data_IF_421509034987
#
_entry.id   IF_421509034987
#
_cell.length_a   1.000
_cell.length_b   1.000
_cell.length_c   1.000
_cell.angle_alpha   90.00
_cell.angle_beta   90.00
_cell.angle_gamma   90.00
#
_symmetry.space_group_name_H-M   'P 1'
#
loop_
_entity.id
_entity.type
_entity.pdbx_description
1 polymer ?
#
# COMPACT_ATOMS: atom_id res chain seq x y z
N UNK A 1 -6.83 27.72 -44.63
CA UNK A 1 -6.83 27.62 -43.28
C UNK A 1 -7.33 26.72 -42.90
N UNK A 2 -8.55 26.44 -43.60
CA UNK A 2 -9.21 24.59 -43.18
C UNK A 2 -8.36 23.60 -42.96
N UNK A 3 -7.25 23.39 -43.65
CA UNK A 3 -6.44 21.91 -43.52
C UNK A 3 -5.36 22.07 -41.97
N UNK A 4 -5.40 23.01 -41.49
CA UNK A 4 -4.79 23.21 -40.19
C UNK A 4 -5.99 23.21 -39.01
N UNK A 5 -6.91 23.47 -39.08
CA UNK A 5 -7.85 22.86 -38.26
C UNK A 5 -8.41 21.61 -38.62
N UNK A 6 -8.45 21.09 -39.81
CA UNK A 6 -9.00 19.18 -40.25
C UNK A 6 -7.66 18.66 -39.33
N UNK A 7 -6.43 19.08 -39.23
CA UNK A 7 -5.42 18.25 -39.01
C UNK A 7 -5.45 18.39 -37.28
N UNK A 8 -5.69 19.35 -36.67
CA UNK A 8 -5.97 19.78 -35.51
C UNK A 8 -7.07 18.48 -34.68
N UNK A 9 -8.59 19.14 -35.11
CA UNK A 9 -9.52 18.04 -35.20
C UNK A 9 -8.97 16.51 -35.18
N UNK A 10 -8.05 15.78 -36.39
CA UNK A 10 -7.93 14.48 -36.41
C UNK A 10 -6.72 14.09 -35.37
N UNK A 11 -5.78 15.18 -34.87
CA UNK A 11 -5.42 14.98 -34.01
C UNK A 11 -5.76 14.55 -32.37
N UNK A 12 -7.11 15.71 -32.02
CA UNK A 12 -7.69 15.37 -30.88
C UNK A 12 -8.96 13.94 -31.34
N UNK A 13 -9.00 13.60 -32.39
CA UNK A 13 -10.06 12.44 -32.50
C UNK A 13 -8.84 11.21 -32.74
N UNK A 14 -7.65 11.45 -32.67
CA UNK A 14 -6.57 10.52 -32.96
C UNK A 14 -6.03 10.34 -31.12
N UNK A 15 -6.54 10.90 -30.55
CA UNK A 15 -6.10 10.89 -28.81
C UNK A 15 -6.54 9.17 -28.49
N UNK A 16 -6.04 8.27 -28.82
CA UNK A 16 -6.59 6.82 -28.59
C UNK A 16 -5.66 7.04 -26.85
N UNK A 17 -6.62 6.47 -26.41
CA UNK A 17 -6.29 6.24 -24.85
C UNK A 17 -5.16 5.40 -24.61
N UNK A 18 -3.52 6.61 -24.12
CA UNK A 18 -2.84 5.99 -24.18
C UNK A 18 -3.12 5.48 -22.55
N UNK A 19 -3.04 3.92 -22.87
CA UNK A 19 -3.02 3.06 -21.31
C UNK A 19 -1.67 3.20 -21.32
N UNK A 20 -1.80 4.26 -20.22
CA UNK A 20 -0.22 4.45 -19.58
C UNK A 20 -0.02 3.09 -18.51
N UNK A 21 0.61 1.77 -19.13
CA UNK A 21 0.79 1.13 -17.91
C UNK A 21 1.03 1.36 -16.61
N UNK A 22 -0.33 1.41 -15.46
CA UNK A 22 0.08 1.30 -13.95
C UNK A 22 0.95 0.41 -13.54
N UNK A 23 0.74 -0.75 -13.88
CA UNK A 23 1.38 -1.91 -13.31
C UNK A 23 2.96 -2.12 -13.05
N UNK A 24 3.78 -1.13 -13.67
CA UNK A 24 5.30 -0.69 -13.73
C UNK A 24 5.07 0.09 -12.71
N UNK A 25 4.55 0.84 -12.11
CA UNK A 25 4.38 1.70 -11.43
C UNK A 25 3.84 1.77 -9.95
N UNK A 26 2.97 0.66 -9.59
CA UNK A 26 2.85 0.25 -8.61
C UNK A 26 3.07 -1.18 -7.85
N UNK A 27 3.38 -1.59 -6.83
CA UNK A 27 3.41 -2.11 -6.04
C UNK A 27 2.84 -3.66 -6.81
N UNK A 28 3.55 -4.63 -6.78
CA UNK A 28 2.91 -6.37 -7.43
C UNK A 28 2.03 -6.88 -6.12
N UNK A 29 1.15 -7.57 -6.36
CA UNK A 29 0.70 -8.42 -5.63
C UNK A 29 2.18 -8.91 -4.26
N UNK A 30 2.90 -9.34 -4.57
CA UNK A 30 4.22 -10.19 -4.01
C UNK A 30 4.85 -9.18 -3.64
N UNK A 31 4.97 -8.11 -3.98
CA UNK A 31 5.50 -6.50 -3.16
C UNK A 31 5.49 -6.36 -2.36
N UNK A 32 4.12 -6.08 -2.22
CA UNK A 32 3.58 -5.89 -1.22
C UNK A 32 3.42 -6.84 0.13
N UNK A 33 3.50 -7.94 -0.43
CA UNK A 33 3.35 -8.98 0.81
C UNK A 33 4.95 -9.01 1.60
N UNK A 34 6.05 -8.57 0.55
CA UNK A 34 7.19 -9.04 1.21
C UNK A 34 7.83 -7.90 1.45
N UNK A 35 7.19 -6.62 1.26
CA UNK A 35 7.30 -5.45 2.39
C UNK A 35 6.55 -5.21 3.78
N UNK A 36 5.11 -5.90 3.47
CA UNK A 36 4.70 -6.32 5.16
C UNK A 36 5.44 -7.02 5.55
N UNK A 37 6.15 -8.34 5.23
CA UNK A 37 6.90 -9.19 6.50
C UNK A 37 8.33 -8.57 6.30
N UNK A 38 8.69 -7.84 5.50
CA UNK A 38 10.31 -7.22 6.12
C UNK A 38 9.68 -6.01 7.29
N UNK A 39 8.89 -5.07 7.34
CA UNK A 39 8.45 -3.98 7.73
C UNK A 39 7.68 -4.88 9.45
N UNK A 40 6.83 -5.90 9.52
CA UNK A 40 6.85 -5.92 10.19
C UNK A 40 7.15 -6.90 11.00
N UNK A 41 8.38 -7.53 10.44
CA UNK A 41 9.26 -8.29 11.45
C UNK A 41 10.29 -7.10 12.30
N UNK A 42 10.78 -6.29 11.47
CA UNK A 42 10.98 -4.84 11.93
C UNK A 42 10.89 -4.56 12.97
N UNK A 43 9.01 -3.90 13.22
CA UNK A 43 8.27 -3.53 13.90
C UNK A 43 8.25 -4.16 15.14
N UNK A 44 7.98 -5.84 14.91
CA UNK A 44 8.07 -6.90 16.01
C UNK A 44 9.03 -7.10 16.85
N UNK A 45 10.09 -7.07 16.26
CA UNK A 45 11.36 -6.83 17.20
C UNK A 45 11.79 -5.78 17.76
N UNK A 46 11.58 -4.34 17.17
CA UNK A 46 11.44 -3.43 17.51
C UNK A 46 10.50 -3.16 19.31
N UNK A 47 9.26 -3.19 18.90
CA UNK A 47 8.67 -3.47 20.04
C UNK A 47 8.55 -4.59 21.31
N UNK A 48 8.88 -5.16 20.44
CA UNK A 48 9.73 -6.35 21.28
C UNK A 48 10.76 -5.70 22.79
N UNK A 49 11.61 -5.38 22.09
CA UNK A 49 12.66 -4.42 22.96
C UNK A 49 12.35 -2.96 23.22
N UNK A 50 11.30 -2.47 22.85
CA UNK A 50 10.81 -0.78 23.39
C UNK A 50 9.48 -0.86 22.62
N UNK A 51 9.05 -0.98 23.85
CA UNK A 51 6.95 -0.86 24.12
C UNK A 51 6.83 0.19 23.51
N UNK A 52 7.39 1.09 23.58
CA UNK A 52 6.35 2.28 22.77
C UNK A 52 6.80 2.39 21.42
N UNK A 53 7.87 1.19 20.47
CA UNK A 53 7.62 1.57 19.08
C UNK A 53 6.19 0.77 18.78
N UNK A 54 5.78 0.50 19.47
CA UNK A 54 3.93 -0.32 18.89
C UNK A 54 3.50 0.82 18.30
N UNK A 55 4.09 2.26 19.17
CA UNK A 55 2.59 3.06 18.54
C UNK A 55 3.71 3.79 16.45
N UNK A 56 4.44 4.14 16.52
CA UNK A 56 5.57 3.54 15.38
C UNK A 56 4.68 3.04 14.71
N UNK A 57 4.89 1.36 14.75
CA UNK A 57 4.64 0.13 13.90
C UNK A 57 2.87 0.38 13.53
N UNK A 58 1.89 1.25 14.49
CA UNK A 58 0.65 1.02 14.21
C UNK A 58 0.47 2.27 12.92
N UNK A 59 1.44 3.27 13.08
CA UNK A 59 1.56 4.95 12.53
C UNK A 59 1.63 4.37 11.11
N UNK A 60 3.21 3.86 10.83
CA UNK A 60 3.67 3.56 9.74
C UNK A 60 2.75 2.60 9.03
N UNK A 61 2.14 1.78 9.59
CA UNK A 61 0.67 0.68 9.11
C UNK A 61 -0.66 1.47 8.38
N UNK A 62 -0.43 2.63 9.29
CA UNK A 62 -1.54 3.54 9.18
C UNK A 62 -1.26 4.27 7.63
N UNK A 63 -0.13 4.78 7.79
CA UNK A 63 0.82 5.52 6.55
C UNK A 63 0.74 4.84 4.85
N UNK A 64 1.30 3.18 5.50
CA UNK A 64 1.04 2.37 4.16
C UNK A 64 -0.38 2.20 3.27
N UNK A 65 -1.30 2.31 4.25
CA UNK A 65 -2.80 2.32 4.27
C UNK A 65 -3.19 3.56 3.44
N UNK A 66 -2.69 4.60 3.86
CA UNK A 66 -3.33 5.55 3.12
C UNK A 66 -2.83 5.87 1.29
N UNK A 67 -1.66 5.61 1.57
CA UNK A 67 -0.98 5.30 0.25
C UNK A 67 -2.22 4.75 -0.86
N UNK A 68 -2.57 3.77 -0.55
CA UNK A 68 -3.87 2.52 -0.87
C UNK A 68 -5.03 3.67 -1.08
N UNK A 69 -5.56 4.08 0.02
CA UNK A 69 -6.78 5.03 -0.13
C UNK A 69 -6.47 6.24 -0.59
N UNK A 70 -5.99 7.27 -1.30
CA UNK A 70 -5.60 7.99 -1.91
C UNK A 70 -5.70 7.19 -3.41
N UNK A 71 -4.41 6.38 -3.83
CA UNK A 71 -5.06 5.59 -5.09
C UNK A 71 -6.42 5.16 -5.78
N UNK A 72 -7.25 4.26 -4.39
CA UNK A 72 -8.38 4.03 -4.37
C UNK A 72 -9.16 5.69 -4.71
N UNK A 73 -9.17 6.53 -3.68
CA UNK A 73 -9.95 7.24 -4.14
C UNK A 73 -9.78 8.55 -5.30
N UNK A 74 -9.26 8.38 -6.22
CA UNK A 74 -8.86 8.73 -7.51
C UNK A 74 -9.00 8.02 -8.27
N UNK A 75 -10.83 8.62 -8.63
CA UNK A 75 -11.58 7.78 -9.70
C UNK A 75 -10.29 6.89 -10.70
N UNK A 76 -9.69 8.21 -11.83
CA UNK A 76 -8.82 7.51 -12.32
C UNK A 76 -8.11 6.42 -12.49
N UNK A 77 -7.00 6.56 -11.48
CA UNK A 77 -6.30 5.90 -10.69
C UNK A 77 -7.03 4.61 -10.51
N UNK A 78 -7.87 4.21 -9.58
CA UNK A 78 -8.69 3.21 -9.13
C UNK A 78 -9.22 2.52 -10.53
N UNK A 79 -9.70 2.77 -11.62
CA UNK A 79 -10.09 2.49 -12.68
C UNK A 79 -9.48 1.68 -13.32
N UNK A 80 -8.10 2.19 -13.95
CA UNK A 80 -6.59 1.87 -14.38
C UNK A 80 -6.36 0.37 -13.59
N UNK A 81 -6.36 1.02 -12.61
CA UNK A 81 -5.77 -0.53 -11.49
C UNK A 81 -6.72 -1.59 -11.29
N UNK A 82 -7.65 -1.45 -11.23
CA UNK A 82 -8.78 -2.72 -10.84
C UNK A 82 -8.58 -3.07 -12.62
N UNK A 83 -8.05 -2.20 -13.46
CA UNK A 83 -8.70 -3.00 -15.10
C UNK A 83 -7.06 -3.86 -15.49
N UNK A 84 -6.34 -3.41 -14.64
CA UNK A 84 -4.96 -4.20 -14.87
C UNK A 84 -4.48 -5.38 -13.90
N UNK A 85 -4.33 -4.95 -12.78
CA UNK A 85 -4.31 -5.68 -11.66
C UNK A 85 -5.35 -6.58 -10.95
N UNK A 86 -6.87 -6.27 -10.79
CA UNK A 86 -8.16 -6.92 -10.80
C UNK A 86 -8.74 -6.60 -9.36
N UNK A 87 -9.81 -6.45 -9.25
CA UNK A 87 -10.73 -5.63 -7.91
C UNK A 87 -9.84 -6.01 -6.10
N UNK A 88 -9.00 -7.05 -6.09
CA UNK A 88 -8.40 -7.82 -5.49
C UNK A 88 -7.24 -6.83 -5.05
N UNK A 89 -7.05 -5.97 -5.82
CA UNK A 89 -5.49 -5.27 -5.59
C UNK A 89 -5.47 -4.14 -4.08
N UNK A 90 -6.42 -3.49 -3.99
CA UNK A 90 -6.70 -2.76 -3.30
C UNK A 90 -7.13 -3.67 -1.77
N UNK A 91 -7.74 -4.46 -1.91
CA UNK A 91 -8.20 -4.99 -0.53
C UNK A 91 -6.99 -6.22 -0.37
N UNK A 92 -6.01 -6.42 -1.00
CA UNK A 92 -4.61 -7.05 -0.69
C UNK A 92 -3.33 -5.59 -0.07
N UNK A 93 -3.61 -4.65 -0.98
CA UNK A 93 -3.08 -3.06 -0.15
C UNK A 93 -3.45 -2.91 1.24
N UNK A 94 -4.62 -2.96 1.73
CA UNK A 94 -5.10 -2.92 2.99
C UNK A 94 -4.86 -3.71 3.88
N UNK A 95 -5.10 -4.93 3.35
CA UNK A 95 -4.39 -6.43 4.31
C UNK A 95 -2.83 -6.78 4.77
N UNK A 96 -2.08 -6.34 3.56
CA UNK A 96 -0.69 -6.38 3.79
C UNK A 96 -0.11 -4.88 4.70
N UNK A 97 -1.05 -4.13 4.51
CA UNK A 97 -0.43 -2.28 5.46
C UNK A 97 -0.82 -2.56 6.70
N UNK A 98 -1.80 -3.47 6.94
CA UNK A 98 -2.81 -3.87 8.35
C UNK A 98 -1.71 -4.82 8.87
N UNK A 99 -1.25 -5.70 8.37
CA UNK A 99 -0.30 -6.70 8.86
C UNK A 99 0.72 -6.26 9.81
N UNK A 100 1.57 -5.44 9.41
CA UNK A 100 2.44 -4.47 9.64
C UNK A 100 2.25 -4.13 11.04
N UNK A 101 1.30 -3.54 11.36
CA UNK A 101 0.83 -2.53 12.60
C UNK A 101 0.31 -4.46 13.81
N UNK A 102 -0.13 -5.28 12.74
CA UNK A 102 -0.48 -6.89 13.71
C UNK A 102 0.82 -7.07 14.29
N UNK A 103 1.94 -7.31 13.40
CA UNK A 103 3.02 -7.21 13.88
C UNK A 103 3.68 -6.94 15.06
N UNK A 104 3.50 -5.60 14.69
CA UNK A 104 4.34 -4.31 15.44
C UNK A 104 3.51 -5.55 17.23
N UNK A 105 1.86 -4.73 17.12
CA UNK A 105 1.43 -5.48 18.41
C UNK A 105 1.76 -6.69 18.82
N UNK A 106 1.61 -7.81 18.43
CA UNK A 106 2.20 -8.96 18.36
C UNK A 106 4.01 -9.02 19.41
N UNK A 107 4.84 -8.28 19.22
CA UNK A 107 5.88 -7.41 19.90
C UNK A 107 5.81 -7.23 20.85
N UNK A 108 4.56 -6.13 21.29
CA UNK A 108 4.10 -6.26 22.44
C UNK A 108 4.08 -6.60 23.51
N UNK A 109 2.94 -7.56 22.94
CA UNK A 109 2.54 -8.53 23.66
C UNK A 109 3.14 -9.80 24.36
N UNK A 110 4.19 -9.94 23.24
CA UNK A 110 5.66 -10.86 23.29
C UNK A 110 6.54 -10.43 24.88
N UNK A 111 6.68 -8.98 24.75
CA UNK A 111 7.48 -8.26 25.79
C UNK A 111 6.55 -8.34 27.02
N UNK A 112 5.17 -8.11 27.10
CA UNK A 112 4.60 -8.27 28.29
C UNK A 112 4.25 -9.10 28.77
N UNK A 113 3.94 -10.20 28.36
CA UNK A 113 4.22 -11.49 28.73
C UNK A 113 5.66 -12.03 29.47
N UNK A 114 6.42 -11.67 28.50
CA UNK A 114 8.12 -12.48 29.40
C UNK A 114 8.34 -11.67 30.28
N UNK A 115 7.77 -9.94 31.26
CA UNK A 115 7.73 -9.79 31.91
C UNK A 115 7.35 -9.78 33.00
N UNK A 116 5.82 -10.38 32.88
CA UNK A 116 4.97 -10.81 33.77
C UNK A 116 5.51 -12.29 34.37
N UNK A 117 6.27 -12.78 33.59
CA UNK A 117 6.64 -14.29 34.01
C UNK A 117 8.26 -14.32 34.50
N UNK A 118 9.00 -13.15 34.70
CA UNK A 118 9.98 -12.44 35.29
C UNK A 118 9.36 -12.30 37.04
N UNK A 119 8.22 -11.64 37.28
CA UNK A 119 7.98 -10.84 38.25
C UNK A 119 7.06 -11.97 39.36
N UNK A 120 6.47 -13.23 38.94
CA UNK A 120 6.59 -14.29 39.49
C UNK A 120 7.26 -15.75 40.09
#
# INVERSE_FOLDING_TARGET
MSMRIASIVALLLMSQGVSAEVSDKIPSFVGMWVQAVVFGVVFLFASFKKPWCVLLGLLFSLFLASGFYDMANDRFMYLAVIKEQGELYFLNGYASSFAVGVLALLGLIINRSVNARKNT
#
